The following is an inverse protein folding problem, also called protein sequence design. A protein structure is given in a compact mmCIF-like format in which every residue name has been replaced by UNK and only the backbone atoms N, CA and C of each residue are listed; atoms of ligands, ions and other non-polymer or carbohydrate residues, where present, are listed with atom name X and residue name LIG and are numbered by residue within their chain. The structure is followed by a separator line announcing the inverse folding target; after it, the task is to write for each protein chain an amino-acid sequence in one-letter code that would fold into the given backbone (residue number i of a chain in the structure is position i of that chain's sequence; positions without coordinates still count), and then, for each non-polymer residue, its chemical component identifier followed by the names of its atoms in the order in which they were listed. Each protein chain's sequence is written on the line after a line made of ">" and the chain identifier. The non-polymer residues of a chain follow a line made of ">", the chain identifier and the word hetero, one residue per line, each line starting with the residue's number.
data_IF_935451834173
#
_entry.id   IF_935451834173
#
_cell.length_a   1.000
_cell.length_b   1.000
_cell.length_c   1.000
_cell.angle_alpha   90.00
_cell.angle_beta   90.00
_cell.angle_gamma   90.00
#
_symmetry.space_group_name_H-M   'P 1'
#
loop_
_entity.id
_entity.type
_entity.pdbx_description
1 polymer ?
#
# COMPACT_ATOMS: atom_id res chain seq x y z
N UNK A 1 46.33 24.25 30.68
CA UNK A 1 45.01 24.69 29.47
C UNK A 1 45.69 24.94 28.54
N UNK A 2 45.76 23.62 27.45
CA UNK A 2 46.15 23.89 26.10
C UNK A 2 45.36 23.94 25.27
N UNK A 3 44.18 24.34 24.67
CA UNK A 3 43.43 24.53 23.69
C UNK A 3 44.01 23.74 22.04
N UNK A 4 43.38 22.70 22.05
CA UNK A 4 42.98 21.87 20.53
C UNK A 4 41.31 22.04 19.97
N UNK A 5 41.38 23.05 19.08
CA UNK A 5 39.91 22.96 18.27
C UNK A 5 40.01 22.44 17.42
N UNK A 6 39.99 21.26 17.29
CA UNK A 6 39.89 20.63 15.57
C UNK A 6 39.13 20.57 15.14
N UNK A 7 39.38 21.28 13.88
CA UNK A 7 38.35 21.60 12.86
C UNK A 7 37.48 20.60 11.97
N UNK A 8 36.14 20.43 12.16
CA UNK A 8 35.45 19.71 11.43
C UNK A 8 34.84 20.80 9.90
N UNK A 9 35.69 20.38 9.06
CA UNK A 9 35.24 20.60 8.02
C UNK A 9 33.52 19.83 7.38
N UNK A 10 33.22 21.33 7.58
CA UNK A 10 31.51 20.55 6.98
C UNK A 10 31.53 20.62 5.53
N UNK A 11 31.88 19.47 4.85
CA UNK A 11 31.16 19.21 3.48
C UNK A 11 30.03 19.72 3.17
N UNK A 12 30.24 20.77 2.31
CA UNK A 12 28.97 21.35 1.88
C UNK A 12 28.15 20.51 0.84
N UNK A 13 27.90 20.08 1.31
CA UNK A 13 26.27 18.95 0.08
C UNK A 13 25.99 20.33 -1.17
N UNK A 14 26.45 19.50 -2.21
CA UNK A 14 26.07 20.69 -3.33
C UNK A 14 24.56 21.04 -3.13
N UNK A 15 24.49 22.28 -3.23
CA UNK A 15 23.00 22.70 -3.67
C UNK A 15 22.36 21.95 -4.69
N UNK A 16 21.39 21.30 -4.72
CA UNK A 16 20.55 21.07 -6.08
C UNK A 16 20.82 21.97 -7.17
N UNK A 17 21.12 21.53 -8.44
CA UNK A 17 20.81 22.38 -9.53
C UNK A 17 19.06 22.88 -9.98
N UNK A 18 19.46 24.20 -10.74
CA UNK A 18 18.03 24.54 -11.01
C UNK A 18 17.20 23.52 -12.00
N UNK A 19 18.24 22.97 -12.84
CA UNK A 19 17.18 21.88 -13.45
C UNK A 19 16.51 20.81 -12.63
N UNK A 20 17.49 20.15 -11.83
CA UNK A 20 16.82 19.28 -10.39
C UNK A 20 15.36 19.86 -9.84
N UNK A 21 15.99 21.17 -9.28
CA UNK A 21 14.89 21.92 -9.00
C UNK A 21 13.23 22.04 -9.64
N UNK A 22 13.46 22.16 -10.77
CA UNK A 22 12.34 22.15 -11.80
C UNK A 22 11.90 20.78 -11.85
N UNK A 23 12.76 19.77 -12.09
CA UNK A 23 12.54 18.40 -11.95
C UNK A 23 11.00 18.08 -10.66
N UNK A 24 11.51 18.27 -9.39
CA UNK A 24 11.11 18.29 -8.46
C UNK A 24 9.88 19.56 -8.68
N UNK A 25 9.97 20.34 -9.10
CA UNK A 25 8.90 21.07 -9.28
C UNK A 25 7.72 21.05 -10.27
N UNK A 26 7.87 20.38 -11.45
CA UNK A 26 7.36 19.66 -12.06
C UNK A 26 6.35 18.16 -11.97
N UNK A 27 6.97 17.78 -10.70
CA UNK A 27 6.00 16.72 -9.68
C UNK A 27 5.01 17.12 -8.60
N UNK A 28 4.82 18.54 -8.48
CA UNK A 28 3.60 18.85 -7.68
C UNK A 28 2.49 18.48 -8.28
N UNK A 29 1.63 17.61 -7.49
CA UNK A 29 0.27 17.20 -7.89
C UNK A 29 -0.72 17.90 -8.06
N UNK A 30 -1.34 18.08 -8.94
CA UNK A 30 -2.47 18.81 -9.06
C UNK A 30 -2.82 19.94 -8.01
N UNK A 31 -3.07 19.08 -6.88
CA UNK A 31 -3.55 19.46 -5.21
C UNK A 31 -2.40 18.98 -4.35
N UNK A 32 -1.86 19.46 -3.65
CA UNK A 32 -1.82 18.46 -2.29
C UNK A 32 -2.75 17.49 -1.22
N UNK A 33 -2.70 16.73 -1.75
CA UNK A 33 -3.88 14.94 -0.97
C UNK A 33 -3.94 15.60 0.68
N UNK A 34 -4.84 16.63 0.90
CA UNK A 34 -5.13 16.34 2.65
C UNK A 34 -4.72 15.36 3.57
N UNK A 35 -4.19 15.44 3.94
CA UNK A 35 -3.87 14.79 5.37
C UNK A 35 -4.87 13.61 5.93
N UNK A 36 -5.58 13.65 6.13
CA UNK A 36 -7.01 12.46 6.39
C UNK A 36 -7.36 11.11 4.84
N UNK A 37 -7.17 12.54 3.65
CA UNK A 37 -6.94 11.29 2.23
C UNK A 37 -5.56 10.52 2.21
N UNK A 38 -4.60 11.42 2.45
CA UNK A 38 -3.10 10.49 2.45
C UNK A 38 -3.37 9.48 2.99
N UNK A 39 -3.87 9.51 4.41
CA UNK A 39 -3.75 8.15 5.76
C UNK A 39 -4.67 7.31 5.51
N UNK A 40 -5.82 7.59 4.75
CA UNK A 40 -6.69 6.64 4.07
C UNK A 40 -5.83 5.38 2.79
N UNK A 41 -5.23 6.71 2.15
CA UNK A 41 -3.90 5.70 1.19
C UNK A 41 -2.96 4.97 1.52
N UNK A 42 -2.46 5.19 2.51
CA UNK A 42 -1.06 4.77 3.85
C UNK A 42 -1.84 3.84 4.04
N UNK A 43 -3.15 3.68 4.93
CA UNK A 43 -3.86 2.26 5.43
C UNK A 43 -4.18 1.32 4.98
N UNK A 44 -4.68 1.63 3.48
CA UNK A 44 -5.76 0.69 2.70
C UNK A 44 -4.88 -0.54 2.26
N UNK A 45 -3.20 -0.69 1.71
CA UNK A 45 -2.97 -1.68 1.34
C UNK A 45 -2.96 -2.76 3.11
N UNK A 46 -2.64 -2.61 3.69
CA UNK A 46 -2.45 -3.23 5.09
C UNK A 46 -3.97 -3.66 5.42
N UNK A 47 -5.04 -2.94 5.23
CA UNK A 47 -6.60 -3.25 5.22
C UNK A 47 -6.90 -4.22 4.32
N UNK A 48 -6.76 -4.71 3.07
CA UNK A 48 -6.25 -5.25 1.78
C UNK A 48 -5.64 -6.58 2.09
N UNK A 49 -4.65 -6.47 2.68
CA UNK A 49 -3.78 -7.44 2.74
C UNK A 49 -4.62 -8.31 4.21
N UNK A 50 -5.13 -8.03 5.35
CA UNK A 50 -6.15 -8.47 6.18
C UNK A 50 -7.52 -8.85 5.45
N UNK A 51 -7.82 -7.72 4.59
CA UNK A 51 -9.24 -8.73 3.72
C UNK A 51 -8.91 -9.79 2.97
N UNK A 52 -7.89 -9.72 2.22
CA UNK A 52 -7.35 -10.73 1.45
C UNK A 52 -7.26 -12.32 2.28
N UNK A 53 -6.70 -12.04 3.24
CA UNK A 53 -6.37 -13.39 4.20
C UNK A 53 -8.05 -13.60 4.78
N UNK A 54 -8.91 -12.75 5.06
CA UNK A 54 -10.41 -13.25 5.68
C UNK A 54 -11.20 -13.75 4.86
N UNK A 55 -11.17 -13.71 3.38
CA UNK A 55 -12.13 -13.70 2.39
C UNK A 55 -12.19 -15.22 2.30
N UNK A 56 -11.80 -15.81 2.82
CA UNK A 56 -12.29 -17.47 2.71
C UNK A 56 -12.83 -17.96 4.54
N UNK A 57 -14.27 -17.97 4.39
CA UNK A 57 -14.45 -18.39 5.71
C UNK A 57 -14.10 -19.64 6.51
N UNK A 58 -13.58 -20.50 5.61
CA UNK A 58 -13.86 -22.01 6.02
C UNK A 58 -11.82 -22.50 5.96
N UNK A 59 -11.28 -21.28 6.10
CA UNK A 59 -9.39 -21.54 5.91
C UNK A 59 -9.30 -21.66 7.42
N UNK A 60 -8.33 -22.73 8.34
CA UNK A 60 -8.35 -22.17 9.58
C UNK A 60 -6.90 -21.00 9.88
N UNK A 61 -7.84 -20.47 10.00
CA UNK A 61 -6.87 -18.83 10.06
C UNK A 61 -5.75 -18.23 9.36
N UNK A 62 -5.60 -17.32 9.50
CA UNK A 62 -4.76 -16.14 9.21
C UNK A 62 -3.28 -17.20 8.91
N UNK A 63 -2.40 -17.52 7.34
CA UNK A 63 -1.24 -18.79 7.30
C UNK A 63 -0.33 -17.61 6.96
N UNK A 64 0.88 -18.01 7.94
CA UNK A 64 1.55 -17.13 8.34
C UNK A 64 2.10 -16.67 6.66
N UNK A 65 1.81 -17.62 5.94
CA UNK A 65 2.48 -17.73 4.06
C UNK A 65 1.68 -16.59 3.48
N UNK A 66 0.51 -16.59 3.56
CA UNK A 66 -0.62 -15.13 3.01
C UNK A 66 0.37 -13.87 4.05
N UNK A 67 0.62 -13.73 5.15
CA UNK A 67 0.69 -12.74 5.89
C UNK A 67 1.88 -12.07 5.19
N UNK A 68 3.36 -13.36 5.32
CA UNK A 68 4.68 -12.70 4.47
C UNK A 68 4.65 -12.35 3.02
N UNK A 69 3.55 -12.67 2.09
CA UNK A 69 3.15 -12.27 0.76
C UNK A 69 2.43 -11.14 0.88
N UNK A 70 1.27 -10.69 1.35
CA UNK A 70 1.16 -9.26 1.61
C UNK A 70 1.93 -8.19 1.87
N UNK A 71 2.99 -8.70 3.27
CA UNK A 71 3.88 -8.06 3.55
C UNK A 71 5.16 -7.59 2.02
N UNK A 72 5.61 -8.66 1.21
CA UNK A 72 6.69 -8.83 -0.08
C UNK A 72 5.73 -7.89 -1.17
N UNK A 73 4.66 -8.19 -1.09
CA UNK A 73 3.80 -7.55 -2.45
C UNK A 73 3.39 -5.73 -2.00
N UNK A 74 3.29 -5.11 -0.74
CA UNK A 74 3.21 -4.09 -0.58
C UNK A 74 4.99 -3.71 -0.66
N UNK A 75 5.91 -4.44 -0.26
CA UNK A 75 7.34 -3.52 -0.34
C UNK A 75 7.73 -3.32 -1.64
N UNK A 76 7.40 -4.23 -2.84
CA UNK A 76 7.69 -4.63 -4.38
C UNK A 76 7.09 -3.33 -4.55
N UNK A 77 6.17 -2.08 -4.33
CA UNK A 77 5.80 -1.05 -4.37
C UNK A 77 6.88 -0.11 -4.29
N UNK A 78 7.93 -0.44 -3.54
CA UNK A 78 9.57 0.46 -3.75
C UNK A 78 9.85 0.07 -5.02
N UNK A 79 9.67 -0.49 -5.95
CA UNK A 79 10.05 -0.82 -7.30
C UNK A 79 9.12 -0.87 -8.20
N UNK A 80 8.12 0.49 -7.93
CA UNK A 80 6.75 0.77 -9.12
C UNK A 80 7.57 2.26 -9.52
N UNK A 81 7.40 2.20 -10.63
CA UNK A 81 7.59 3.64 -11.59
C UNK A 81 6.40 4.70 -11.09
N UNK A 82 6.14 4.65 -10.45
CA UNK A 82 4.67 5.83 -9.95
C UNK A 82 5.27 5.73 -8.89
N UNK A 83 6.11 7.52 -8.47
CA UNK A 83 6.51 8.00 -7.42
C UNK A 83 5.33 8.07 -6.07
N UNK A 84 3.92 8.34 -5.94
CA UNK A 84 2.75 8.11 -5.27
C UNK A 84 2.99 6.54 -4.41
N UNK A 85 3.28 5.75 -5.63
CA UNK A 85 3.02 4.27 -4.54
C UNK A 85 4.67 4.16 -3.66
N UNK A 86 5.29 4.69 -4.59
CA UNK A 86 7.13 4.35 -3.69
C UNK A 86 6.63 5.85 -2.29
N UNK A 87 6.03 6.69 -2.83
CA UNK A 87 6.02 7.80 -1.20
C UNK A 87 4.66 6.90 -0.11
N UNK A 88 3.32 6.47 -0.75
CA UNK A 88 3.16 5.28 0.23
C UNK A 88 3.74 4.23 0.79
N UNK A 89 4.44 3.61 -0.21
CA UNK A 89 5.32 2.11 0.80
C UNK A 89 6.13 3.09 1.60
N UNK A 90 6.82 4.11 1.41
CA UNK A 90 7.83 5.20 2.68
C UNK A 90 6.92 5.46 4.06
N UNK A 91 5.45 5.61 3.67
CA UNK A 91 4.49 5.93 5.03
C UNK A 91 4.07 5.17 5.29
N UNK A 92 3.67 3.81 4.62
CA UNK A 92 3.54 2.45 5.20
C UNK A 92 4.74 2.12 6.18
N UNK A 93 5.56 1.83 5.53
CA UNK A 93 7.23 1.56 6.73
C UNK A 93 7.09 2.86 7.73
N UNK A 94 6.96 4.15 8.23
CA UNK A 94 6.95 4.91 8.57
C UNK A 94 6.33 4.94 9.84
N UNK A 95 5.09 4.93 9.52
CA UNK A 95 3.86 4.81 10.38
C UNK A 95 3.95 3.19 11.60
N UNK A 96 4.98 2.26 10.89
CA UNK A 96 4.96 1.28 11.25
C UNK A 96 6.71 0.87 12.71
N UNK A 97 7.18 1.88 12.41
CA UNK A 97 8.19 2.03 13.40
C UNK A 97 7.80 3.20 14.40
N UNK A 98 7.08 4.00 14.29
CA UNK A 98 5.99 5.18 15.34
C UNK A 98 5.03 4.86 16.27
N UNK A 99 4.21 3.96 15.71
CA UNK A 99 3.58 3.36 16.49
C UNK A 99 3.09 1.38 16.76
N UNK A 100 4.63 0.82 16.61
CA UNK A 100 4.12 -0.22 16.72
C UNK A 100 3.22 -1.28 16.08
N UNK A 101 3.19 -2.32 15.83
CA UNK A 101 2.40 -2.80 15.28
C UNK A 101 0.90 -2.81 15.35
N UNK A 102 -0.21 -1.96 15.17
CA UNK A 102 -1.54 -2.25 15.37
C UNK A 102 -2.11 -3.41 14.51
N UNK A 103 -2.30 -4.18 15.25
CA UNK A 103 -3.25 -5.31 14.51
C UNK A 103 -4.57 -5.02 14.05
N UNK A 104 -4.88 -4.21 13.32
CA UNK A 104 -6.13 -4.21 13.03
C UNK A 104 -6.62 -5.67 12.79
N UNK A 105 -7.77 -6.06 13.48
CA UNK A 105 -8.29 -7.27 13.12
C UNK A 105 -10.10 -6.83 13.13
N UNK A 106 -10.38 -7.84 12.01
CA UNK A 106 -11.58 -7.83 11.49
C UNK A 106 -12.66 -8.78 12.52
N UNK A 107 -13.25 -7.96 14.00
CA UNK A 107 -14.27 -8.47 14.99
C UNK A 107 -15.13 -9.52 14.21
N UNK A 108 -15.47 -8.67 13.08
CA UNK A 108 -16.71 -9.02 11.97
C UNK A 108 -15.96 -9.39 10.46
N UNK A 109 -15.68 -10.44 10.21
CA UNK A 109 -15.02 -10.76 8.77
C UNK A 109 -15.67 -9.95 8.00
N UNK A 110 -17.01 -9.99 7.62
CA UNK A 110 -18.01 -9.52 6.77
C UNK A 110 -18.06 -7.89 6.83
N UNK A 111 -18.36 -7.24 7.63
CA UNK A 111 -18.52 -5.85 8.15
C UNK A 111 -16.68 -5.22 7.95
N UNK A 112 -15.84 -5.68 7.93
CA UNK A 112 -14.36 -5.73 7.34
C UNK A 112 -13.68 -5.51 5.90
N UNK A 113 -14.20 -6.75 5.34
CA UNK A 113 -14.54 -7.29 3.70
C UNK A 113 -15.29 -5.43 3.00
N UNK A 114 -16.56 -5.38 3.62
CA UNK A 114 -17.39 -4.49 3.06
C UNK A 114 -16.75 -3.00 3.49
N UNK A 115 -16.32 -2.90 4.12
CA UNK A 115 -15.28 -1.66 5.07
C UNK A 115 -14.04 -1.10 4.18
N UNK A 116 -13.26 -2.21 3.64
CA UNK A 116 -12.13 -1.96 2.54
C UNK A 116 -12.41 -2.23 1.11
N UNK A 117 -13.52 -2.40 0.89
CA UNK A 117 -14.37 -2.42 -0.54
C UNK A 117 -14.94 -0.64 -0.60
N UNK A 118 -15.30 -0.20 0.53
CA UNK A 118 -15.64 1.34 0.51
C UNK A 118 -14.44 2.12 0.92
N UNK A 119 -13.46 1.57 1.10
CA UNK A 119 -12.36 2.34 1.24
C UNK A 119 -11.30 2.34 0.40
N UNK A 120 -11.68 1.61 -0.65
CA UNK A 120 -11.08 1.01 -2.09
C UNK A 120 -11.50 2.16 -2.95
N UNK A 121 -13.35 2.55 -3.00
CA UNK A 121 -14.46 3.53 -3.64
C UNK A 121 -13.29 4.98 -3.08
N UNK A 122 -13.44 5.25 -1.92
CA UNK A 122 -12.85 6.32 -1.59
C UNK A 122 -11.66 6.76 -2.41
N UNK A 123 -10.21 5.68 -2.20
CA UNK A 123 -9.70 5.86 -2.67
C UNK A 123 -9.24 6.17 -3.81
N UNK A 124 -9.96 5.71 -4.76
CA UNK A 124 -10.42 5.62 -6.04
C UNK A 124 -10.53 7.16 -6.54
N UNK A 125 -11.41 7.42 -5.55
CA UNK A 125 -12.25 8.95 -5.90
C UNK A 125 -10.88 10.27 -5.46
N UNK A 126 -10.56 9.87 -4.14
CA UNK A 126 -9.00 10.74 -3.66
C UNK A 126 -8.34 10.70 -5.03
N UNK A 127 -7.62 9.78 -5.30
CA UNK A 127 -7.03 9.97 -6.50
C UNK A 127 -7.25 10.17 -7.54
N UNK A 128 -8.33 10.13 -8.24
CA UNK A 128 -9.54 10.77 -9.66
C UNK A 128 -9.50 12.36 -9.18
N UNK A 129 -9.42 12.98 -8.01
CA UNK A 129 -9.15 14.33 -7.57
C UNK A 129 -7.86 15.30 -7.70
N UNK A 130 -7.10 14.31 -7.07
CA UNK A 130 -5.68 14.79 -6.57
C UNK A 130 -4.59 14.18 -6.99
N UNK A 131 -4.25 13.16 -7.73
CA UNK A 131 -3.41 12.60 -8.41
C UNK A 131 -3.60 12.43 -10.06
N UNK A 132 -2.44 12.48 -10.69
CA UNK A 132 -2.21 12.40 -12.53
C UNK A 132 -3.11 11.14 -12.75
N UNK A 133 -3.27 10.72 -13.70
CA UNK A 133 -4.04 9.40 -13.92
C UNK A 133 -3.09 8.22 -14.02
N UNK A 134 -1.72 8.38 -14.04
CA UNK A 134 -0.62 7.35 -14.50
C UNK A 134 -0.73 7.32 -12.99
N UNK A 135 -0.45 7.54 -11.88
CA UNK A 135 -0.24 7.41 -10.49
C UNK A 135 -1.41 6.67 -10.24
N UNK A 136 -2.51 7.06 -10.11
CA UNK A 136 -3.72 6.90 -10.03
C UNK A 136 -4.19 5.66 -10.72
N UNK A 137 -4.00 5.37 -11.53
CA UNK A 137 -3.82 3.74 -12.34
C UNK A 137 -2.99 2.74 -11.93
N UNK A 138 -1.46 3.46 -11.52
CA UNK A 138 -0.69 2.64 -10.73
C UNK A 138 -0.73 1.92 -9.31
N UNK A 139 -1.38 3.15 -8.29
CA UNK A 139 -1.98 2.81 -7.13
C UNK A 139 -3.03 1.74 -7.43
N UNK A 140 -3.88 1.70 -8.12
CA UNK A 140 -4.94 0.88 -7.90
C UNK A 140 -4.92 -0.12 -8.58
N UNK A 141 -3.87 -0.01 -9.43
CA UNK A 141 -3.11 -1.50 -9.85
C UNK A 141 -2.52 -2.33 -8.86
N UNK A 142 -1.63 -1.47 -8.41
CA UNK A 142 -0.67 -2.09 -7.04
C UNK A 142 -1.50 -2.41 -5.80
N UNK A 143 -2.43 -2.27 -5.46
CA UNK A 143 -3.60 -2.27 -4.42
C UNK A 143 -4.12 -4.03 -4.77
N UNK A 144 -4.91 -4.04 -6.25
CA UNK A 144 -5.34 -5.37 -6.66
C UNK A 144 -4.32 -6.19 -6.65
N UNK A 145 -3.32 -5.91 -6.80
CA UNK A 145 -2.16 -6.90 -7.27
C UNK A 145 -1.26 -7.69 -5.60
N UNK A 146 -1.94 -7.06 -4.86
CA UNK A 146 -1.37 -6.81 -3.40
C UNK A 146 -2.56 -8.28 -2.66
N UNK A 147 -3.87 -7.46 -3.15
CA UNK A 147 -4.53 -8.88 -2.78
C UNK A 147 -4.45 -10.02 -3.51
N UNK A 148 -4.44 -9.80 -4.65
CA UNK A 148 -4.12 -11.02 -5.48
C UNK A 148 -2.64 -12.33 -5.32
N UNK A 149 -2.23 -11.52 -4.65
CA UNK A 149 -0.80 -12.37 -4.30
C UNK A 149 -1.09 -12.60 -3.03
N UNK A 150 -2.07 -12.24 -1.93
CA UNK A 150 -2.22 -12.98 -1.03
C UNK A 150 -3.36 -13.98 -1.08
N UNK A 151 -4.06 -13.94 -1.98
CA UNK A 151 -5.05 -15.17 -1.93
C UNK A 151 -4.61 -16.11 -2.78
N UNK A 152 -3.16 -15.75 -3.72
CA UNK A 152 -2.09 -17.17 -4.13
C UNK A 152 -1.41 -17.26 -2.85
N UNK A 153 -1.02 -17.24 -1.88
CA UNK A 153 -0.31 -17.92 -1.09
C UNK A 153 -0.94 -18.45 -0.29
N UNK A 154 -2.55 -18.61 -0.08
CA UNK A 154 -3.45 -19.67 0.69
C UNK A 154 -2.90 -21.03 0.00
N UNK A 155 -2.53 -21.31 -1.14
CA UNK A 155 -1.90 -22.21 -2.00
C UNK A 155 -1.03 -23.53 -1.13
N UNK A 156 -0.16 -22.73 -0.63
CA UNK A 156 0.84 -23.45 0.08
C UNK A 156 0.46 -24.82 1.46
N UNK A 157 -0.80 -25.23 1.45
CA UNK A 157 -1.36 -26.04 2.75
C UNK A 157 -1.76 -26.89 1.53
N UNK A 158 -2.36 -26.95 0.76
CA UNK A 158 -3.69 -27.48 0.20
C UNK A 158 -3.35 -28.32 -1.38
N UNK A 159 -3.07 -29.88 -1.39
CA UNK A 159 -2.88 -30.41 -2.61
C UNK A 159 -3.56 -30.68 -3.82
N UNK A 160 -5.09 -30.17 -3.47
CA UNK A 160 -5.82 -30.82 -5.04
C UNK A 160 -7.35 -29.95 -5.04
N UNK A 161 -7.27 -28.44 -4.44
CA UNK A 161 -8.21 -27.63 -4.96
C UNK A 161 -8.13 -26.68 -6.04
N UNK A 162 -9.04 -25.45 -6.75
CA UNK A 162 -8.58 -24.93 -7.08
C UNK A 162 -7.82 -23.36 -6.94
N UNK A 163 -6.85 -22.77 -7.59
CA UNK A 163 -5.57 -22.19 -7.23
C UNK A 163 -6.47 -20.51 -6.21
N UNK A 164 -7.48 -20.05 -6.62
CA UNK A 164 -7.94 -19.51 -5.69
C UNK A 164 -9.74 -20.05 -5.58
N UNK A 165 -9.88 -19.41 -4.02
CA UNK A 165 -11.29 -20.25 -3.92
C UNK A 165 -12.53 -19.24 -4.67
N UNK A 166 -14.00 -19.91 -4.52
CA UNK A 166 -15.31 -18.87 -4.94
C UNK A 166 -15.23 -17.57 -4.80
N UNK A 167 -14.92 -17.21 -2.94
CA UNK A 167 -15.11 -16.35 -2.21
C UNK A 167 -13.58 -15.39 -2.83
N UNK A 168 -12.21 -15.98 -2.49
CA UNK A 168 -11.19 -15.02 -2.98
C UNK A 168 -11.71 -14.70 -4.09
N UNK A 169 -12.02 -15.40 -5.44
CA UNK A 169 -12.23 -15.01 -6.76
C UNK A 169 -13.50 -13.51 -6.57
N UNK A 170 -14.33 -13.56 -6.08
CA UNK A 170 -15.65 -13.11 -5.46
C UNK A 170 -15.07 -11.65 -5.30
N UNK A 171 -14.01 -11.59 -4.30
CA UNK A 171 -13.39 -10.43 -3.43
C UNK A 171 -12.62 -9.79 -4.52
N UNK A 172 -11.48 -10.77 -5.03
CA UNK A 172 -11.07 -9.78 -6.30
C UNK A 172 -11.90 -9.47 -6.89
N UNK A 173 -12.96 -9.68 -7.62
CA UNK A 173 -13.99 -8.99 -8.11
C UNK A 173 -14.28 -7.72 -7.63
N UNK A 174 -14.52 -7.55 -6.72
CA UNK A 174 -15.24 -6.83 -6.07
C UNK A 174 -14.83 -5.73 -5.83
N UNK A 175 -13.16 -6.06 -5.33
CA UNK A 175 -11.98 -4.94 -4.98
C UNK A 175 -11.48 -4.83 -6.35
N UNK A 176 -11.60 -5.40 -7.57
CA UNK A 176 -11.49 -4.69 -8.79
C UNK A 176 -12.46 -3.77 -8.94
N UNK A 177 -13.74 -3.71 -9.08
CA UNK A 177 -15.00 -2.86 -9.49
C UNK A 177 -14.77 -1.99 -8.39
N UNK A 178 -14.52 -2.07 -6.92
CA UNK A 178 -14.37 -0.68 -5.66
C UNK A 178 -13.31 0.02 -6.37
N UNK A 179 -12.27 -0.52 -6.90
CA UNK A 179 -10.89 0.46 -8.04
C UNK A 179 -11.26 1.35 -9.23
N UNK A 180 -12.02 0.63 -9.33
CA UNK A 180 -12.87 1.14 -11.22
C UNK A 180 -11.65 0.68 -12.26
N UNK A 181 -11.44 -0.76 -11.86
CA UNK A 181 -10.67 -1.72 -13.06
C UNK A 181 -11.48 -2.71 -13.96
N UNK A 182 -12.43 -2.25 -13.79
CA UNK A 182 -13.11 -3.33 -14.53
C UNK A 182 -14.45 -2.51 -15.24
#
# INVERSE_FOLDING_TARGET
>A
MRSYADAQEVVAMPSPSASERRRFAAWAPASPIPAAQWTLLVRLPGRVVIAATSAEHDSPGRTVAEGLAGLAAIAAGRASDSDLVRAVVAAVYAETDEDGPDAEEFTDPVAGLAAVLAASREAARVLAEHADPADSAAYRQWIQAIAAKVCAAARSGHVAGPRVSADERRFLTDLGAALGLV
#
